data_IF_741528263647
#
_entry.id   IF_741528263647
#
_cell.length_a   1.000
_cell.length_b   1.000
_cell.length_c   1.000
_cell.angle_alpha   90.00
_cell.angle_beta   90.00
_cell.angle_gamma   90.00
#
_symmetry.space_group_name_H-M   'P 1'
#
loop_
_entity.id
_entity.type
_entity.pdbx_description
1 polymer ?
#
# COMPACT_ATOMS: atom_id res chain seq x y z
N UNK A 1 -8.26 6.37 15.33
CA UNK A 1 -7.26 5.60 14.79
C UNK A 1 -6.99 4.30 15.12
N UNK A 2 -7.61 2.86 14.59
CA UNK A 2 -7.34 1.67 15.10
C UNK A 2 -5.28 1.27 15.18
N UNK A 3 -5.48 0.47 16.19
CA UNK A 3 -3.72 0.05 16.02
C UNK A 3 -3.74 -0.62 14.83
N UNK A 4 -2.75 -1.30 14.10
CA UNK A 4 -2.57 -2.03 13.10
C UNK A 4 -3.02 -3.18 14.26
N UNK A 5 -2.20 -3.95 15.06
CA UNK A 5 -2.63 -4.89 15.84
C UNK A 5 -4.18 -5.53 15.97
N UNK A 6 -4.56 -4.49 16.39
CA UNK A 6 -6.88 -4.57 16.12
C UNK A 6 -6.77 -5.09 14.63
N UNK A 7 -6.25 -4.26 14.07
CA UNK A 7 -6.88 -4.91 12.25
C UNK A 7 -6.51 -5.96 11.60
N UNK A 8 -4.85 -6.58 12.02
CA UNK A 8 -5.03 -7.81 12.65
C UNK A 8 -5.42 -8.84 12.83
N UNK A 9 -5.73 -8.49 14.09
CA UNK A 9 -6.72 -9.37 14.93
C UNK A 9 -8.07 -9.45 14.22
N UNK A 10 -8.80 -8.53 14.15
CA UNK A 10 -9.88 -8.63 12.88
C UNK A 10 -9.87 -9.20 11.72
N UNK A 11 -9.00 -9.18 10.78
CA UNK A 11 -8.75 -9.43 10.31
C UNK A 11 -8.60 -11.45 10.12
N UNK A 12 -7.54 -11.65 11.57
CA UNK A 12 -7.03 -13.36 11.32
C UNK A 12 -8.58 -14.09 11.65
N UNK A 13 -9.63 -12.99 12.98
CA UNK A 13 -10.88 -13.59 13.29
C UNK A 13 -11.76 -14.14 12.54
N UNK A 14 -11.41 -14.01 10.82
CA UNK A 14 -12.36 -13.90 9.82
C UNK A 14 -12.69 -15.81 9.61
N UNK A 15 -13.23 -15.99 9.71
CA UNK A 15 -13.71 -17.71 9.99
C UNK A 15 -15.17 -18.26 9.33
N UNK A 16 -16.19 -17.46 9.46
CA UNK A 16 -17.01 -17.61 8.90
C UNK A 16 -17.59 -17.08 7.39
N UNK A 17 -18.28 -17.57 6.50
CA UNK A 17 -19.00 -17.19 5.31
C UNK A 17 -19.27 -15.86 5.38
N UNK A 18 -20.55 -15.59 6.12
CA UNK A 18 -20.53 -14.17 6.27
C UNK A 18 -19.94 -12.96 6.89
N UNK A 19 -18.85 -13.19 6.96
CA UNK A 19 -17.64 -12.54 7.43
C UNK A 19 -16.59 -12.50 6.19
N UNK A 20 -16.67 -13.54 5.40
CA UNK A 20 -15.51 -13.25 4.11
C UNK A 20 -15.87 -12.41 3.30
N UNK A 21 -16.96 -11.95 2.98
CA UNK A 21 -17.39 -11.27 2.24
C UNK A 21 -17.50 -9.21 2.27
N UNK A 22 -16.87 -9.35 3.97
CA UNK A 22 -16.77 -7.78 4.55
C UNK A 22 -15.23 -7.06 3.88
N UNK A 23 -15.72 -5.76 3.83
CA UNK A 23 -14.42 -5.12 3.69
C UNK A 23 -14.43 -3.99 4.90
N UNK A 24 -13.38 -4.25 5.44
CA UNK A 24 -13.02 -3.21 6.62
C UNK A 24 -11.89 -1.90 6.09
N UNK A 25 -12.41 -1.14 5.93
CA UNK A 25 -11.63 0.44 5.63
C UNK A 25 -11.14 1.23 6.78
N UNK A 26 -9.97 0.99 7.01
CA UNK A 26 -9.57 2.04 8.49
C UNK A 26 -9.56 3.61 7.85
N UNK A 27 -9.95 4.43 8.23
CA UNK A 27 -9.01 5.94 8.02
C UNK A 27 -7.75 6.29 8.52
N UNK A 28 -6.81 6.44 7.50
CA UNK A 28 -5.58 6.98 8.03
C UNK A 28 -5.44 8.06 7.27
N UNK A 29 -5.30 9.48 8.08
CA UNK A 29 -5.29 10.37 7.51
C UNK A 29 -6.41 10.76 6.20
N UNK A 30 -5.91 10.88 5.33
CA UNK A 30 -6.87 11.47 4.09
C UNK A 30 -7.58 10.60 3.06
N UNK A 31 -7.02 9.05 4.07
CA UNK A 31 -7.09 8.09 2.90
C UNK A 31 -7.77 6.80 3.94
N UNK A 32 -8.60 6.26 2.87
CA UNK A 32 -8.85 4.88 3.70
C UNK A 32 -8.08 3.57 3.43
N UNK A 33 -7.88 2.90 4.24
CA UNK A 33 -6.99 1.65 3.51
C UNK A 33 -7.57 0.39 4.14
N UNK A 34 -7.69 -0.52 3.40
CA UNK A 34 -7.81 -1.94 3.45
C UNK A 34 -6.49 -3.14 3.56
N UNK A 35 -6.51 -3.64 4.72
CA UNK A 35 -5.35 -4.70 4.69
C UNK A 35 -5.72 -6.45 4.67
N UNK A 36 -5.14 -7.25 4.25
CA UNK A 36 -4.70 -8.43 3.83
C UNK A 36 -5.90 -8.79 3.27
N UNK A 37 -7.20 -9.84 3.81
CA UNK A 37 -8.14 -10.30 3.08
C UNK A 37 -9.18 -8.68 2.47
N UNK A 38 -9.69 -8.25 3.34
CA UNK A 38 -10.33 -6.68 3.03
C UNK A 38 -9.69 -5.92 1.68
N UNK A 39 -8.46 -6.31 1.61
CA UNK A 39 -7.34 -5.08 0.37
C UNK A 39 -7.29 -6.35 -1.00
N UNK A 40 -7.57 -7.61 -0.80
CA UNK A 40 -7.18 -8.42 -1.47
C UNK A 40 -8.88 -8.51 -1.99
N UNK A 41 -9.99 -8.50 -1.54
CA UNK A 41 -11.86 -8.09 -1.69
C UNK A 41 -11.91 -6.86 -2.80
N UNK A 42 -11.50 -5.94 -2.43
CA UNK A 42 -11.59 -4.39 -2.77
C UNK A 42 -10.52 -4.81 -4.06
N UNK A 43 -9.45 -5.17 -4.34
CA UNK A 43 -8.95 -5.30 -5.51
C UNK A 43 -9.25 -6.47 -6.47
N UNK A 44 -10.10 -7.54 -5.94
CA UNK A 44 -10.17 -8.68 -6.85
C UNK A 44 -12.15 -7.93 -7.53
N UNK A 45 -12.88 -7.35 -6.74
CA UNK A 45 -14.67 -7.50 -6.78
C UNK A 45 -14.57 -5.60 -6.43
N UNK A 46 -13.63 -4.88 -6.37
CA UNK A 46 -14.59 -3.84 -6.34
C UNK A 46 -13.84 -2.44 -7.57
N UNK A 47 -12.58 -2.33 -7.43
CA UNK A 47 -11.58 -2.02 -8.07
C UNK A 47 -9.94 -2.16 -7.87
N UNK A 48 -9.54 -1.99 -9.57
CA UNK A 48 -8.02 -3.09 -9.18
C UNK A 48 -7.22 -1.87 -8.58
N UNK A 49 -6.60 -2.04 -7.52
CA UNK A 49 -6.05 -0.74 -7.06
C UNK A 49 -4.59 -1.46 -6.54
N UNK A 50 -3.52 -0.78 -6.47
CA UNK A 50 -2.19 -1.51 -6.72
C UNK A 50 -1.56 -1.70 -5.20
N UNK A 51 -1.90 -2.88 -4.74
CA UNK A 51 -1.43 -3.36 -3.28
C UNK A 51 -0.20 -2.72 -2.91
N UNK A 52 0.43 -2.75 -2.09
CA UNK A 52 1.55 -2.16 -1.26
C UNK A 52 1.54 -3.37 -0.28
N UNK A 53 2.80 -4.38 -0.26
CA UNK A 53 3.12 -5.61 0.80
C UNK A 53 4.45 -4.87 1.63
N UNK A 54 4.48 -4.97 3.20
CA UNK A 54 5.49 -4.31 4.07
C UNK A 54 5.51 -5.41 4.80
N UNK A 55 6.91 -5.30 5.50
CA UNK A 55 7.61 -5.70 6.95
C UNK A 55 6.76 -5.13 7.72
N UNK A 56 6.31 -5.73 8.68
CA UNK A 56 5.62 -4.60 10.47
C UNK A 56 6.90 -5.10 11.67
N UNK A 57 7.65 -4.16 12.10
CA UNK A 57 8.31 -4.14 13.22
C UNK A 57 7.69 -5.14 14.23
N UNK A 58 8.46 -6.29 14.53
CA UNK A 58 7.75 -7.60 15.38
C UNK A 58 7.03 -8.60 14.77
N UNK A 59 6.94 -8.50 14.27
CA UNK A 59 6.30 -9.69 13.37
C UNK A 59 6.76 -10.10 11.93
N UNK A 60 6.96 -11.64 11.91
CA UNK A 60 7.68 -12.17 10.95
C UNK A 60 7.29 -12.11 9.14
N UNK A 61 5.86 -12.09 9.63
CA UNK A 61 4.86 -12.03 8.28
C UNK A 61 4.86 -10.90 7.68
N UNK A 62 4.51 -10.61 6.92
CA UNK A 62 4.70 -9.20 5.79
C UNK A 62 3.08 -8.92 5.87
N UNK A 63 3.12 -7.73 5.55
CA UNK A 63 1.59 -7.68 5.67
C UNK A 63 1.53 -6.97 3.94
N UNK A 64 -0.25 -6.75 3.58
CA UNK A 64 -0.13 -5.96 2.32
C UNK A 64 -1.43 -5.28 2.35
N UNK A 65 -2.02 -3.96 1.99
CA UNK A 65 -2.48 -2.95 1.99
C UNK A 65 -2.69 -2.56 0.49
N UNK A 66 -4.09 -2.15 0.38
CA UNK A 66 -4.62 -0.92 -0.83
C UNK A 66 -5.70 0.30 -0.03
N UNK A 67 -5.54 1.35 -0.50
CA UNK A 67 -5.91 2.21 -0.39
C UNK A 67 -6.51 3.07 -1.56
N UNK A 68 -7.45 4.63 -1.01
CA UNK A 68 -7.86 5.02 -1.63
C UNK A 68 -8.12 6.27 -0.55
N UNK A 69 -8.28 7.78 -1.60
CA UNK A 69 -8.71 9.09 -0.66
C UNK A 69 -9.82 8.78 -0.06
N UNK A 70 -10.14 9.30 1.00
CA UNK A 70 -11.66 9.42 1.49
C UNK A 70 -12.60 10.05 0.73
N UNK A 71 -12.50 11.29 0.02
CA UNK A 71 -13.30 11.76 -0.99
C UNK A 71 -14.15 10.61 -2.12
N UNK A 72 -13.16 9.34 -2.41
CA UNK A 72 -13.70 8.75 -3.34
C UNK A 72 -14.59 7.15 -2.80
N UNK A 73 -15.23 7.35 -1.32
CA UNK A 73 -15.84 6.63 -1.04
C UNK A 73 -16.81 5.88 -1.88
N UNK A 74 -17.66 7.36 -2.74
CA UNK A 74 -18.57 6.63 -3.18
C UNK A 74 -18.42 5.64 -4.41
N UNK A 75 -17.07 5.88 -5.14
CA UNK A 75 -16.97 5.04 -6.12
C UNK A 75 -16.48 3.85 -5.78
N UNK A 76 -15.79 3.67 -4.47
CA UNK A 76 -15.35 2.15 -3.76
C UNK A 76 -16.21 1.97 -3.15
N UNK A 77 -17.55 1.94 -3.36
CA UNK A 77 -18.68 1.20 -2.99
C UNK A 77 -20.03 1.24 -3.89
N UNK A 78 -19.93 -0.09 -4.70
CA UNK A 78 -20.71 -0.38 -6.27
C UNK A 78 -21.83 -0.35 -5.35
N UNK A 79 -22.54 -0.39 -6.81
CA UNK A 79 -24.50 -0.74 -6.05
C UNK A 79 -24.88 -1.93 -5.42
N UNK A 80 -25.61 -2.37 -4.78
CA UNK A 80 -25.78 -2.90 -3.94
C UNK A 80 -24.58 -3.53 -2.54
N UNK A 81 -24.01 -2.79 -2.72
CA UNK A 81 -22.71 -2.82 -1.36
C UNK A 81 -23.64 -2.13 0.40
N UNK A 82 -23.58 -2.82 1.15
CA UNK A 82 -23.88 -2.01 2.22
C UNK A 82 -22.77 -1.37 2.87
N UNK A 83 -22.69 0.29 3.56
CA UNK A 83 -21.77 0.51 4.17
C UNK A 83 -22.30 1.01 4.87
N UNK A 84 -21.94 0.69 5.63
CA UNK A 84 -21.80 1.22 7.90
C UNK A 84 -20.43 2.18 7.82
N UNK A 85 -20.50 3.29 8.34
CA UNK A 85 -19.47 4.41 9.06
C UNK A 85 -19.91 3.85 10.55
N UNK A 86 -18.59 3.61 10.92
CA UNK A 86 -18.09 3.37 12.73
C UNK A 86 -18.11 4.62 13.37
N UNK A 87 -18.17 4.22 14.43
CA UNK A 87 -17.70 5.85 15.47
C UNK A 87 -16.14 5.84 15.32
N UNK A 88 -15.21 5.40 15.14
CA UNK A 88 -13.94 5.08 15.28
C UNK A 88 -13.71 5.76 13.69
N UNK A 89 -14.53 6.25 12.75
CA UNK A 89 -14.39 6.23 11.54
C UNK A 89 -13.77 5.54 10.43
N UNK A 90 -13.82 4.23 10.84
CA UNK A 90 -13.62 3.28 9.87
C UNK A 90 -14.89 3.32 8.95
N UNK A 91 -15.01 2.33 7.81
CA UNK A 91 -16.09 2.12 7.28
C UNK A 91 -16.34 0.64 6.84
N UNK A 92 -17.47 -0.39 7.33
CA UNK A 92 -17.61 -1.76 6.86
C UNK A 92 -18.45 -1.89 5.89
N UNK A 93 -17.85 -1.95 4.71
CA UNK A 93 -18.76 -2.69 3.37
C UNK A 93 -19.02 -3.73 3.38
N UNK A 94 -20.15 -4.33 3.07
CA UNK A 94 -20.41 -5.91 2.43
C UNK A 94 -21.01 -6.34 1.27
N UNK A 95 -20.22 -6.43 0.76
CA UNK A 95 -20.34 -7.08 -0.71
C UNK A 95 -21.58 -8.15 -1.11
N UNK A 96 -22.58 -8.03 -1.66
CA UNK A 96 -23.57 -8.73 -2.16
C UNK A 96 -23.37 -9.75 -3.31
N UNK A 97 -24.11 -10.79 -2.39
CA UNK A 97 -23.69 -12.17 -3.37
C UNK A 97 -23.46 -11.89 -5.33
N UNK A 98 -23.89 -10.82 -5.56
CA UNK A 98 -23.88 -10.99 -7.16
C UNK A 98 -22.47 -10.46 -7.49
N UNK A 99 -21.58 -9.48 -6.78
CA UNK A 99 -20.24 -9.35 -6.42
C UNK A 99 -19.35 -10.34 -6.34
N UNK A 100 -19.90 -10.98 -4.93
CA UNK A 100 -19.24 -12.46 -4.10
C UNK A 100 -19.94 -13.19 -4.09
N UNK A 101 -19.95 -14.23 -5.49
CA UNK A 101 -20.83 -15.13 -5.38
C UNK A 101 -19.79 -16.38 -4.55
N UNK A 102 -20.94 -16.48 -3.14
CA UNK A 102 -20.18 -18.03 -2.40
C UNK A 102 -19.80 -19.37 -3.23
N UNK A 103 -19.78 -19.84 -4.40
CA UNK A 103 -20.08 -20.75 -4.97
C UNK A 103 -18.65 -21.65 -4.56
N UNK A 104 -17.52 -21.01 -4.16
CA UNK A 104 -16.52 -22.18 -3.65
C UNK A 104 -15.99 -21.84 -2.29
N UNK A 105 -15.34 -23.39 -1.67
CA UNK A 105 -15.49 -23.30 -0.40
C UNK A 105 -14.52 -22.15 -0.11
N UNK A 106 -14.23 -22.14 1.67
CA UNK A 106 -14.09 -21.51 2.62
C UNK A 106 -12.27 -21.52 2.63
N UNK A 107 -12.28 -22.78 1.79
CA UNK A 107 -10.59 -23.41 2.05
C UNK A 107 -10.13 -22.86 1.08
N UNK A 108 -10.85 -23.16 -0.58
CA UNK A 108 -10.28 -22.38 -1.74
C UNK A 108 -10.44 -20.80 -1.91
N UNK A 109 -10.89 -20.51 -1.38
CA UNK A 109 -10.65 -18.47 -1.18
C UNK A 109 -9.96 -18.32 -0.34
N UNK A 110 -9.19 -19.18 0.64
CA UNK A 110 -8.32 -18.83 1.75
C UNK A 110 -6.97 -19.29 0.70
N UNK A 111 -7.13 -20.01 -0.21
CA UNK A 111 -5.61 -20.53 -1.03
C UNK A 111 -5.71 -19.42 -1.92
N UNK A 112 -6.81 -18.82 -2.77
CA UNK A 112 -6.40 -18.13 -3.70
C UNK A 112 -6.00 -16.91 -2.98
N UNK A 113 -6.78 -16.17 -2.14
CA UNK A 113 -5.74 -15.17 -0.80
C UNK A 113 -4.17 -14.98 -0.59
N UNK A 114 -4.39 -16.07 -0.55
CA UNK A 114 -2.85 -16.84 0.00
C UNK A 114 -1.83 -16.37 -1.47
N UNK A 115 -2.12 -17.38 -2.69
CA UNK A 115 -1.94 -17.39 -3.91
C UNK A 115 -1.48 -15.59 -4.10
N UNK A 116 -2.40 -15.03 -4.30
CA UNK A 116 -2.35 -13.14 -4.65
C UNK A 116 -1.47 -12.55 -3.73
N UNK A 117 -1.66 -12.73 -2.10
CA UNK A 117 -0.98 -12.16 -1.16
C UNK A 117 0.25 -12.52 -1.49
N UNK A 118 0.91 -13.55 -1.87
CA UNK A 118 2.49 -14.14 -2.11
C UNK A 118 2.69 -13.37 -3.96
N UNK A 119 2.27 -13.53 -4.40
CA UNK A 119 2.15 -12.61 -5.88
C UNK A 119 2.22 -11.08 -5.60
N UNK A 120 1.75 -10.32 -4.40
CA UNK A 120 2.63 -9.27 -4.01
C UNK A 120 4.27 -8.93 -3.80
N UNK A 121 4.52 -7.51 -4.77
CA UNK A 121 6.35 -7.78 -4.83
C UNK A 121 6.47 -7.08 -3.08
N UNK A 122 7.31 -7.41 -2.25
CA UNK A 122 7.40 -7.20 -1.01
C UNK A 122 7.75 -5.93 -1.41
N UNK A 123 7.69 -4.75 -0.45
CA UNK A 123 8.10 -3.04 -0.92
C UNK A 123 8.96 -3.48 0.50
N UNK A 124 10.24 -3.53 0.55
CA UNK A 124 11.36 -2.99 1.25
C UNK A 124 10.97 -1.71 1.76
N UNK A 125 10.91 -1.36 2.88
CA UNK A 125 10.76 -0.44 3.82
C UNK A 125 11.54 0.56 3.10
N UNK A 126 11.56 1.83 2.55
CA UNK A 126 12.28 2.72 2.04
C UNK A 126 12.75 3.57 3.51
N UNK A 127 13.32 2.53 4.36
CA UNK A 127 14.21 3.80 5.42
C UNK A 127 15.55 2.79 5.11
N UNK A 128 15.50 1.78 4.43
CA UNK A 128 16.72 1.14 4.32
C UNK A 128 17.45 0.82 2.66
N UNK A 129 16.87 1.08 2.12
CA UNK A 129 17.19 0.95 0.46
C UNK A 129 17.83 2.65 0.19
N UNK A 130 18.40 3.10 1.43
CA UNK A 130 19.45 4.16 0.97
C UNK A 130 20.66 3.84 1.66
N UNK A 131 20.70 2.38 1.86
CA UNK A 131 21.82 2.01 2.91
C UNK A 131 22.52 0.77 2.15
N UNK A 132 22.03 -0.01 1.01
CA UNK A 132 23.29 -1.44 0.48
C UNK A 132 23.50 -1.39 -0.79
N UNK A 133 23.82 0.08 -1.46
CA UNK A 133 24.44 0.27 -2.45
C UNK A 133 26.14 1.22 -2.15
N UNK A 134 26.20 1.30 -0.88
CA UNK A 134 27.43 1.67 -0.56
C UNK A 134 27.80 1.19 0.75
N UNK A 135 28.77 0.09 0.74
CA UNK A 135 29.75 -0.14 1.28
C UNK A 135 30.38 -1.08 -0.19
N UNK A 136 31.24 -0.88 -0.92
CA UNK A 136 32.41 -0.49 -1.26
C UNK A 136 32.86 0.10 -2.24
N UNK A 137 33.29 1.51 -2.45
CA UNK A 137 33.68 2.60 -2.98
C UNK A 137 34.66 3.78 -2.39
N UNK A 138 35.66 4.16 -2.08
CA UNK A 138 35.60 5.54 -1.38
C UNK A 138 34.96 6.41 -2.54
N UNK A 139 33.38 7.16 -1.71
CA UNK A 139 33.09 8.07 -2.28
C UNK A 139 33.80 9.20 -2.79
N UNK A 140 34.55 9.09 -4.76
CA UNK A 140 35.28 10.01 -4.70
C UNK A 140 34.30 11.29 -5.37
N UNK A 141 34.76 12.61 -4.75
CA UNK A 141 33.45 13.74 -5.34
C UNK A 141 32.94 13.87 -6.96
N UNK A 142 31.70 13.64 -6.97
CA UNK A 142 31.11 13.65 -7.93
C UNK A 142 31.53 14.98 -8.87
N UNK A 143 31.69 14.72 -10.34
CA UNK A 143 32.25 15.51 -10.96
C UNK A 143 30.89 16.50 -11.54
N UNK A 144 31.27 17.77 -11.89
CA UNK A 144 30.06 18.46 -12.78
C UNK A 144 29.82 17.98 -13.62
N UNK A 145 30.06 17.01 -14.60
CA UNK A 145 29.69 16.48 -15.65
C UNK A 145 28.36 15.64 -15.32
N UNK A 146 28.80 14.91 -14.19
CA UNK A 146 27.68 13.86 -13.40
C UNK A 146 26.50 14.42 -13.29
N UNK A 147 26.42 15.49 -12.75
CA UNK A 147 25.60 16.70 -11.81
C UNK A 147 25.10 16.89 -12.77
N UNK A 148 25.81 17.45 -14.15
CA UNK A 148 24.65 17.86 -15.35
C UNK A 148 23.90 16.82 -15.67
N UNK A 149 24.67 15.52 -16.19
CA UNK A 149 23.79 14.25 -16.54
C UNK A 149 22.55 13.74 -15.93
N UNK A 150 22.44 14.26 -14.56
CA UNK A 150 21.51 13.75 -13.87
C UNK A 150 20.38 14.56 -13.84
N UNK A 151 20.77 16.01 -14.02
CA UNK A 151 19.70 16.79 -13.93
C UNK A 151 19.21 16.89 -15.61
N UNK A 152 20.19 16.78 -16.57
CA UNK A 152 19.35 16.43 -17.99
C UNK A 152 17.99 14.99 -17.87
N UNK A 153 18.55 14.16 -17.38
CA UNK A 153 18.00 12.78 -17.23
C UNK A 153 16.47 12.80 -16.11
N UNK A 154 16.52 13.48 -15.26
CA UNK A 154 15.79 13.83 -14.74
C UNK A 154 13.94 14.12 -15.23
N UNK A 155 13.04 13.11 -15.05
CA UNK A 155 11.57 13.80 -15.82
C UNK A 155 11.13 14.33 -15.26
N UNK A 156 11.03 15.55 -14.99
CA UNK A 156 10.12 16.30 -14.80
C UNK A 156 8.72 16.72 -14.66
N UNK A 157 8.07 15.68 -15.47
CA UNK A 157 6.81 16.35 -15.78
C UNK A 157 6.06 14.73 -15.09
N UNK A 158 6.72 13.87 -14.74
CA UNK A 158 6.52 12.10 -14.02
C UNK A 158 6.55 11.99 -12.76
N UNK A 159 7.06 13.38 -12.09
CA UNK A 159 7.53 13.37 -10.82
C UNK A 159 6.96 14.32 -10.22
N UNK A 160 6.61 13.91 -9.10
CA UNK A 160 5.70 14.96 -7.96
C UNK A 160 6.43 15.24 -7.29
N UNK A 161 5.67 17.00 -7.09
CA UNK A 161 6.42 18.29 -6.62
C UNK A 161 7.66 17.94 -5.16
N UNK A 162 6.78 17.14 -4.35
CA UNK A 162 7.80 16.61 -3.29
C UNK A 162 9.35 15.89 -4.12
N UNK A 163 9.03 14.80 -4.56
CA UNK A 163 10.73 14.07 -5.14
C UNK A 163 11.15 15.50 -6.20
N UNK A 164 10.81 16.00 -6.72
CA UNK A 164 11.21 17.33 -7.29
C UNK A 164 12.19 18.32 -6.52
N UNK A 165 11.80 18.14 -5.08
CA UNK A 165 12.06 19.19 -3.90
C UNK A 165 13.14 18.34 -3.11
N UNK A 166 13.05 17.17 -3.07
CA UNK A 166 14.15 16.44 -2.62
C UNK A 166 15.30 15.88 -4.06
N UNK A 167 15.04 16.28 -5.15
CA UNK A 167 16.39 16.04 -5.81
C UNK A 167 17.15 17.18 -5.84
N UNK A 168 16.01 18.43 -5.89
CA UNK A 168 17.26 19.35 -5.90
C UNK A 168 17.93 19.81 -4.66
N UNK A 169 17.53 19.04 -3.30
CA UNK A 169 18.54 19.40 -2.06
C UNK A 169 19.55 18.53 -2.98
N UNK A 170 19.50 17.35 -3.37
CA UNK A 170 21.13 16.61 -3.33
C UNK A 170 21.39 16.83 -4.62
N UNK A 171 20.90 17.29 -5.22
CA UNK A 171 21.92 18.33 -6.14
C UNK A 171 22.68 19.55 -5.57
N UNK A 172 21.62 19.80 -4.70
CA UNK A 172 22.61 21.18 -4.21
C UNK A 172 23.90 20.75 -2.93
N UNK A 173 23.36 19.73 -2.47
CA UNK A 173 24.66 18.77 -1.35
C UNK A 173 25.85 18.38 -2.18
N UNK A 174 25.32 18.05 -3.11
CA UNK A 174 26.63 17.13 -4.00
C UNK A 174 27.06 18.57 -4.91
N UNK A 175 26.76 19.49 -5.51
CA UNK A 175 27.79 21.06 -5.77
C UNK A 175 28.61 21.38 -4.45
N UNK A 176 27.78 21.86 -3.14
CA UNK A 176 28.41 22.55 -2.12
C UNK A 176 29.66 21.78 -1.98
N UNK A 177 29.46 20.07 -2.34
CA UNK A 177 30.97 19.22 -2.27
C UNK A 177 32.14 19.65 -3.38
N UNK A 178 32.13 20.52 -4.28
CA UNK A 178 33.05 20.58 -5.38
C UNK A 178 33.34 22.36 -5.58
N UNK A 179 32.09 22.87 -4.70
CA UNK A 179 32.91 24.26 -4.92
C UNK A 179 33.39 24.57 -3.43
#
# INVERSE_FOLDING_TARGET
>A
MAQLKDILAIEQQRTADAECRKVHLFQEGTFYRAYERSAWLVITYISPLKPTRRNVKGQEDSIVFCGFPVTSLPKYTPDGCAAIVQEDKSVLLSLPETLYPQTTSAEAEQERFNNWKNSVPLTESKKDAHKESIIDAARAPMRMTEIMQQILAFPIEQKTPMDAMLFLSEIKQNLSHIL
#
